data_IF_036932869960
#
_entry.id   IF_036932869960
#
_cell.length_a   1.000
_cell.length_b   1.000
_cell.length_c   1.000
_cell.angle_alpha   90.00
_cell.angle_beta   90.00
_cell.angle_gamma   90.00
#
_symmetry.space_group_name_H-M   'P 1'
#
loop_
_entity.id
_entity.type
_entity.pdbx_description
1 polymer ?
#
# COMPACT_ATOMS: atom_id res chain seq x y z
N UNK A 1 -5.59 -18.55 1.74
CA UNK A 1 -5.39 -17.14 1.31
C UNK A 1 -6.27 -17.30 -0.41
N UNK A 2 -6.90 -16.32 -0.43
CA UNK A 2 -7.44 -15.83 -2.43
C UNK A 2 -7.07 -14.81 -2.40
N UNK A 3 -6.67 -14.50 -3.54
CA UNK A 3 -6.78 -13.50 -4.31
C UNK A 3 -7.35 -12.57 -5.63
N UNK A 4 -7.68 -11.79 -5.69
CA UNK A 4 -8.16 -11.31 -7.44
C UNK A 4 -8.24 -9.76 -7.76
N UNK A 5 -7.66 -9.46 -8.70
CA UNK A 5 -7.35 -8.28 -9.51
C UNK A 5 -8.33 -8.18 -10.37
N UNK A 6 -8.81 -7.28 -11.06
CA UNK A 6 -9.86 -6.72 -12.02
C UNK A 6 -9.47 -5.44 -12.53
N UNK A 7 -9.17 -5.45 -14.61
CA UNK A 7 -9.09 -4.29 -14.83
C UNK A 7 -10.27 -3.03 -14.98
N UNK A 8 -11.13 -3.50 -14.27
CA UNK A 8 -12.50 -3.23 -14.22
C UNK A 8 -13.62 -3.01 -15.89
N UNK A 9 -14.32 -1.99 -16.11
CA UNK A 9 -15.11 -1.81 -17.35
C UNK A 9 -14.77 -0.59 -18.22
N UNK A 10 -14.10 -0.15 -17.20
CA UNK A 10 -13.55 1.50 -17.97
C UNK A 10 -12.02 1.96 -18.35
N UNK A 11 -11.00 0.71 -17.84
CA UNK A 11 -9.40 1.28 -17.80
C UNK A 11 -9.60 0.21 -19.06
N UNK A 12 -8.61 0.64 -19.86
CA UNK A 12 -7.99 -0.74 -20.65
C UNK A 12 -6.73 -1.18 -19.90
N UNK A 13 -6.38 -0.63 -19.26
CA UNK A 13 -4.93 -1.41 -17.94
C UNK A 13 -5.17 -1.22 -17.07
N UNK A 14 -4.64 -2.47 -16.31
CA UNK A 14 -4.91 -2.75 -14.92
C UNK A 14 -3.59 -2.32 -14.23
N UNK A 15 -3.49 -1.61 -12.90
CA UNK A 15 -2.27 -1.02 -12.71
C UNK A 15 -2.09 -1.02 -11.51
N UNK A 16 -3.09 -2.31 -10.39
CA UNK A 16 -2.97 -2.67 -9.23
C UNK A 16 -1.94 -3.56 -9.81
N UNK A 17 -1.33 -4.01 -8.40
CA UNK A 17 -0.33 -5.39 -8.35
C UNK A 17 -0.60 -5.91 -7.05
N UNK A 18 -0.63 -7.21 -6.86
CA UNK A 18 -0.60 -7.91 -5.63
C UNK A 18 0.06 -9.15 -5.36
N UNK A 19 0.48 -9.46 -3.93
CA UNK A 19 0.85 -10.61 -4.27
C UNK A 19 0.93 -11.38 -2.69
N UNK A 20 0.95 -12.69 -3.04
CA UNK A 20 1.00 -13.53 -1.50
C UNK A 20 2.41 -14.57 -1.66
N UNK A 21 3.24 -13.91 -0.93
CA UNK A 21 4.50 -14.31 -0.51
C UNK A 21 4.87 -15.44 0.79
N UNK A 22 5.71 -16.19 0.98
CA UNK A 22 6.37 -17.12 1.79
C UNK A 22 7.50 -17.83 2.03
N UNK A 23 7.94 -17.06 3.18
CA UNK A 23 9.78 -17.41 3.28
C UNK A 23 9.96 -18.54 3.52
N UNK A 24 11.14 -19.04 3.97
CA UNK A 24 11.77 -20.42 4.59
C UNK A 24 11.58 -20.45 6.52
N UNK A 25 11.00 -19.36 6.63
CA UNK A 25 10.56 -19.41 8.03
C UNK A 25 9.42 -19.89 8.31
N UNK A 26 8.50 -19.73 6.98
CA UNK A 26 6.95 -19.95 7.30
C UNK A 26 6.16 -19.01 7.38
N UNK A 27 6.73 -17.02 7.38
CA UNK A 27 6.58 -16.18 7.55
C UNK A 27 5.67 -15.99 6.32
N UNK A 28 4.33 -15.51 5.98
CA UNK A 28 3.43 -14.71 4.62
C UNK A 28 3.51 -13.64 5.28
N UNK A 29 3.76 -12.95 3.89
CA UNK A 29 3.30 -11.53 3.17
C UNK A 29 2.57 -11.49 2.35
N UNK A 30 1.53 -10.61 2.70
CA UNK A 30 0.18 -10.48 2.00
C UNK A 30 0.40 -8.81 1.36
N UNK A 31 0.94 -8.24 0.09
CA UNK A 31 0.44 -6.67 -0.08
C UNK A 31 -0.39 -6.57 -1.48
N UNK A 32 -0.93 -5.43 -1.35
CA UNK A 32 -1.31 -4.74 -2.49
C UNK A 32 -1.27 -3.28 -2.58
N UNK A 33 -0.92 -3.31 -4.18
CA UNK A 33 -0.17 -1.72 -4.31
C UNK A 33 -1.37 -0.99 -6.02
N UNK A 34 -1.82 -0.35 -5.24
CA UNK A 34 -2.53 0.59 -6.96
C UNK A 34 -1.53 1.61 -7.43
N UNK A 35 -1.09 1.45 -8.32
CA UNK A 35 -0.50 2.17 -9.17
C UNK A 35 -1.04 3.50 -9.78
N UNK A 36 -0.37 4.84 -9.50
CA UNK A 36 -0.96 5.73 -10.37
C UNK A 36 0.21 6.86 -11.10
N UNK A 37 -0.37 7.44 -12.33
CA UNK A 37 0.72 7.91 -12.87
C UNK A 37 1.01 8.12 -14.14
N UNK A 38 -0.40 8.15 -15.10
CA UNK A 38 -0.37 7.66 -16.26
C UNK A 38 -0.75 6.17 -16.86
N UNK A 39 -0.63 6.26 -18.56
CA UNK A 39 -0.51 4.74 -18.78
C UNK A 39 0.30 3.66 -18.78
N UNK A 40 1.37 4.12 -18.40
CA UNK A 40 2.93 2.80 -18.15
C UNK A 40 2.99 3.29 -16.38
N UNK A 41 2.85 4.58 -16.06
CA UNK A 41 3.52 4.79 -14.61
C UNK A 41 3.18 3.96 -13.49
N UNK A 42 1.87 3.78 -13.23
CA UNK A 42 1.24 3.17 -11.92
C UNK A 42 0.92 1.84 -12.64
N UNK A 43 1.53 0.88 -13.00
CA UNK A 43 2.02 -0.34 -13.33
C UNK A 43 3.33 -0.81 -13.32
N UNK A 44 4.47 0.55 -13.73
CA UNK A 44 5.69 0.08 -13.10
C UNK A 44 5.40 0.50 -11.89
N UNK A 45 5.32 1.49 -11.14
CA UNK A 45 5.13 1.62 -9.83
C UNK A 45 4.81 0.74 -8.83
N UNK A 46 4.08 0.21 -9.25
CA UNK A 46 3.29 -0.70 -8.72
C UNK A 46 4.09 -2.35 -8.19
N UNK A 47 4.67 -2.55 -9.26
CA UNK A 47 5.43 -3.83 -9.81
C UNK A 47 6.73 -3.82 -9.38
N UNK A 48 7.40 -2.26 -8.73
CA UNK A 48 8.49 -2.06 -8.61
C UNK A 48 8.80 -2.39 -6.86
N UNK A 49 7.18 -1.75 -6.51
CA UNK A 49 6.94 -1.79 -5.15
C UNK A 49 6.82 -3.42 -4.41
N UNK A 50 6.13 -3.78 -5.24
CA UNK A 50 6.05 -5.57 -5.11
C UNK A 50 7.43 -6.33 -5.07
N UNK A 51 7.93 -5.94 -6.20
CA UNK A 51 9.38 -6.58 -6.19
C UNK A 51 11.06 -6.15 -4.81
N UNK A 52 10.59 -4.85 -4.82
CA UNK A 52 11.50 -4.54 -3.73
C UNK A 52 10.80 -5.07 -2.39
N UNK A 53 9.75 -5.24 -1.99
CA UNK A 53 8.86 -5.64 -0.44
C UNK A 53 9.64 -7.11 -0.68
N UNK A 54 8.95 -8.04 -1.96
CA UNK A 54 9.76 -9.15 -2.05
C UNK A 54 11.34 -9.52 -1.19
N UNK A 55 11.93 -8.58 -2.43
CA UNK A 55 13.48 -8.71 -1.75
C UNK A 55 13.33 -8.68 -0.40
N UNK A 56 13.19 -7.72 0.51
CA UNK A 56 13.45 -7.46 1.69
C UNK A 56 12.79 -8.48 2.82
N UNK A 57 11.51 -9.25 2.03
CA UNK A 57 10.90 -10.17 2.93
C UNK A 57 11.74 -11.06 2.79
N UNK A 58 12.33 -11.54 1.93
CA UNK A 58 13.33 -12.91 2.05
C UNK A 58 14.82 -12.72 2.89
N UNK A 59 15.06 -11.33 3.31
CA UNK A 59 16.44 -11.24 4.10
C UNK A 59 15.81 -11.35 5.35
N UNK A 60 16.82 -12.72 5.96
CA UNK A 60 16.37 -12.65 7.78
C UNK A 60 16.99 -11.77 8.56
N UNK A 61 16.99 -10.57 8.41
CA UNK A 61 17.38 -9.54 9.31
C UNK A 61 16.41 -8.95 9.87
N UNK A 62 16.51 -8.39 11.32
CA UNK A 62 15.72 -7.40 11.47
C UNK A 62 14.04 -8.27 12.59
N UNK A 63 13.36 -7.59 12.79
CA UNK A 63 12.02 -8.09 13.05
C UNK A 63 11.26 -7.65 11.86
N UNK A 64 9.98 -8.53 11.99
CA UNK A 64 9.01 -8.32 11.14
C UNK A 64 8.39 -7.14 11.02
N UNK A 65 8.34 -6.22 11.75
CA UNK A 65 7.60 -5.05 11.94
C UNK A 65 8.83 -4.29 11.06
N UNK A 66 10.03 -4.31 11.67
CA UNK A 66 11.32 -3.24 11.08
C UNK A 66 11.38 -3.69 9.50
N UNK A 67 11.36 -5.01 8.84
CA UNK A 67 11.29 -5.55 7.59
C UNK A 67 10.25 -5.09 7.05
N UNK A 68 8.85 -4.66 7.83
CA UNK A 68 7.61 -4.32 6.76
C UNK A 68 7.83 -3.19 6.67
N UNK A 69 7.97 -2.03 7.58
CA UNK A 69 8.60 -1.03 7.34
C UNK A 69 9.90 -0.46 6.40
N UNK A 70 10.94 -0.74 6.69
CA UNK A 70 12.38 -0.88 5.71
C UNK A 70 11.73 -1.05 4.34
N UNK A 71 10.79 -2.38 4.03
CA UNK A 71 10.35 -2.80 2.66
C UNK A 71 9.91 -1.52 2.14
N UNK A 72 8.65 -0.61 2.27
CA UNK A 72 7.60 0.02 1.63
C UNK A 72 9.17 1.78 1.97
N UNK A 73 9.94 1.60 2.71
CA UNK A 73 10.60 2.87 2.79
C UNK A 73 12.09 2.54 1.65
N UNK A 74 12.28 1.09 1.72
CA UNK A 74 12.88 1.06 -0.31
C UNK A 74 12.46 0.97 -1.40
N UNK A 75 10.98 0.78 -0.99
CA UNK A 75 10.12 0.32 -2.29
C UNK A 75 9.66 2.15 -3.06
N UNK A 76 9.78 2.87 -2.08
CA UNK A 76 9.88 4.46 -1.80
C UNK A 76 10.81 5.07 -2.53
N UNK A 77 11.91 4.49 -2.41
CA UNK A 77 13.21 5.15 -3.01
C UNK A 77 13.60 4.55 -4.36
N UNK A 78 13.12 3.42 -4.55
CA UNK A 78 13.19 2.85 -5.60
C UNK A 78 12.34 2.90 -6.72
N UNK A 79 11.03 3.36 -6.22
CA UNK A 79 10.04 3.86 -7.22
C UNK A 79 10.15 5.25 -7.71
N UNK A 80 10.66 6.49 -6.41
CA UNK A 80 11.07 7.70 -6.91
C UNK A 80 12.49 7.78 -7.80
N UNK A 81 13.42 7.20 -7.51
CA UNK A 81 14.82 7.42 -8.28
C UNK A 81 14.51 6.65 -9.70
N UNK A 82 13.45 5.61 -10.18
CA UNK A 82 12.91 5.26 -11.39
C UNK A 82 12.07 6.14 -11.89
N UNK A 83 10.91 7.08 -11.57
CA UNK A 83 10.54 8.31 -11.93
C UNK A 83 11.45 9.21 -12.40
N UNK A 84 12.67 9.70 -11.45
CA UNK A 84 13.46 10.77 -12.14
C UNK A 84 13.99 10.62 -13.30
N UNK A 85 15.01 8.81 -13.14
CA UNK A 85 15.52 8.50 -14.56
C UNK A 85 14.93 8.62 -15.88
N UNK A 86 13.81 8.73 -15.70
CA UNK A 86 13.03 8.78 -16.81
C UNK A 86 11.47 9.28 -16.90
N UNK A 87 12.09 10.21 -17.91
CA UNK A 87 10.79 11.45 -18.27
C UNK A 87 9.40 11.10 -18.21
N UNK A 88 9.14 9.98 -19.22
CA UNK A 88 7.92 9.44 -19.22
C UNK A 88 7.21 8.60 -18.46
N UNK A 89 8.24 8.29 -16.89
CA UNK A 89 7.48 8.17 -16.13
C UNK A 89 7.15 8.96 -14.68
N UNK A 90 7.71 10.33 -15.16
CA UNK A 90 7.43 11.33 -14.31
C UNK A 90 6.30 11.38 -13.39
N UNK A 91 6.70 11.41 -11.80
CA UNK A 91 4.88 11.83 -11.37
C UNK A 91 4.22 10.52 -11.05
N UNK A 92 5.55 9.11 -11.54
CA UNK A 92 4.30 7.88 -10.89
C UNK A 92 4.40 7.69 -9.47
N UNK A 93 3.60 6.69 -8.89
CA UNK A 93 3.48 6.33 -7.78
C UNK A 93 2.72 5.18 -7.75
N UNK A 94 2.43 4.42 -6.28
CA UNK A 94 1.36 3.78 -5.90
C UNK A 94 0.91 4.10 -4.59
N UNK A 95 0.11 3.34 -4.13
CA UNK A 95 -0.30 3.04 -2.87
C UNK A 95 0.29 2.07 -2.27
N UNK A 96 0.65 1.62 -0.86
CA UNK A 96 0.95 0.12 -0.54
C UNK A 96 0.33 -0.17 0.48
N UNK A 97 -0.56 -1.73 0.85
CA UNK A 97 -1.08 -1.85 1.92
C UNK A 97 -0.72 -3.14 2.20
N UNK A 98 0.35 -3.39 3.56
CA UNK A 98 1.01 -4.85 3.53
C UNK A 98 0.79 -5.56 4.92
N UNK A 99 0.30 -7.09 4.49
CA UNK A 99 0.70 -7.57 6.34
C UNK A 99 1.45 -8.73 6.40
N UNK A 100 2.37 -8.84 7.65
CA UNK A 100 3.38 -9.56 7.61
C UNK A 100 2.78 -10.66 8.45
N UNK A 101 2.68 -11.72 8.34
CA UNK A 101 2.36 -12.56 9.28
C UNK A 101 3.25 -13.79 9.62
N UNK A 102 3.88 -13.53 11.10
CA UNK A 102 4.11 -14.82 11.96
C UNK A 102 3.51 -16.26 12.04
N UNK A 103 4.56 -17.13 11.78
CA UNK A 103 3.69 -18.64 12.80
C UNK A 103 3.99 -18.65 13.40
N UNK A 104 3.83 -17.82 14.40
CA UNK A 104 3.23 -17.91 16.08
C UNK A 104 2.00 -17.35 15.90
N UNK A 105 1.29 -16.50 15.21
CA UNK A 105 0.34 -16.07 15.25
C UNK A 105 0.40 -14.66 15.17
N UNK A 106 1.82 -13.49 15.29
CA UNK A 106 1.98 -12.50 15.37
C UNK A 106 1.93 -11.62 13.95
N UNK A 107 1.22 -10.92 13.77
CA UNK A 107 1.10 -9.98 12.90
C UNK A 107 1.01 -8.45 12.74
N UNK A 108 1.41 -8.08 11.88
CA UNK A 108 1.85 -6.51 11.33
C UNK A 108 1.48 -5.97 10.14
N UNK A 109 0.72 -4.97 10.23
CA UNK A 109 0.31 -4.23 9.23
C UNK A 109 1.22 -2.84 8.64
N UNK A 110 0.88 -2.62 7.55
CA UNK A 110 1.71 -1.01 7.24
C UNK A 110 1.19 -1.16 6.26
N UNK A 111 0.82 0.14 5.88
CA UNK A 111 0.71 1.04 4.58
C UNK A 111 1.00 2.63 4.79
N UNK A 112 0.91 3.07 3.04
CA UNK A 112 1.02 4.23 2.18
C UNK A 112 -0.04 4.42 1.42
N UNK A 113 -1.28 5.18 1.23
CA UNK A 113 -2.40 5.77 0.41
C UNK A 113 -3.53 5.30 1.13
N UNK A 114 -4.44 4.95 0.03
CA UNK A 114 -6.14 4.98 0.25
C UNK A 114 -5.93 3.62 0.33
N UNK A 115 -5.30 2.53 -0.21
CA UNK A 115 -5.78 1.62 0.07
C UNK A 115 -5.77 0.50 1.32
N UNK A 116 -7.19 -0.04 1.73
CA UNK A 116 -7.33 -0.45 2.80
C UNK A 116 -7.31 -2.11 3.19
N UNK A 117 -6.78 -2.24 4.59
CA UNK A 117 -7.03 -3.32 4.88
C UNK A 117 -8.06 -3.68 6.07
N UNK A 118 -8.61 -4.88 6.19
CA UNK A 118 -10.02 -4.56 7.21
C UNK A 118 -9.77 -5.96 7.66
N UNK A 119 -10.29 -5.98 9.29
CA UNK A 119 -10.75 -7.05 9.74
C UNK A 119 -12.03 -7.93 9.99
N UNK A 120 -12.50 -9.16 9.70
CA UNK A 120 -13.71 -9.62 9.65
C UNK A 120 -13.53 -10.07 10.92
N UNK A 121 -14.27 -10.11 11.84
CA UNK A 121 -14.71 -10.91 13.51
C UNK A 121 -16.10 -10.75 13.72
N UNK A 122 -16.52 -12.18 14.26
CA UNK A 122 -17.49 -11.94 14.81
C UNK A 122 -18.90 -11.31 13.82
N UNK A 123 -18.81 -11.33 12.55
CA UNK A 123 -19.42 -10.59 11.80
C UNK A 123 -19.37 -9.27 11.74
N UNK A 124 -17.98 -8.45 12.56
CA UNK A 124 -18.28 -7.35 12.23
C UNK A 124 -16.88 -7.02 11.48
N UNK A 125 -17.20 -5.90 10.62
CA UNK A 125 -15.93 -5.49 9.89
C UNK A 125 -15.55 -3.85 10.60
N UNK A 126 -13.92 -4.07 10.30
CA UNK A 126 -13.30 -3.05 11.41
C UNK A 126 -12.35 -2.55 9.96
N UNK A 127 -12.04 -1.50 10.00
CA UNK A 127 -10.53 -0.97 9.19
C UNK A 127 -9.77 -0.95 10.31
N UNK A 128 -8.80 -1.34 9.28
CA UNK A 128 -7.19 -1.22 10.47
C UNK A 128 -6.22 -0.16 10.32
N UNK A 129 -6.71 0.06 8.59
CA UNK A 129 -5.80 0.69 8.15
C UNK A 129 -6.57 2.55 8.00
N UNK A 130 -6.12 3.70 7.63
CA UNK A 130 -6.24 4.36 7.36
C UNK A 130 -6.17 5.34 6.55
N UNK A 131 -7.10 5.98 6.04
CA UNK A 131 -6.64 6.36 4.18
C UNK A 131 -5.69 7.63 4.32
N UNK A 132 -4.15 7.91 3.33
CA UNK A 132 -4.06 8.78 3.46
C UNK A 132 -4.17 9.80 2.23
N UNK A 133 -5.43 10.27 2.42
CA UNK A 133 -6.14 11.01 1.34
C UNK A 133 -6.38 12.43 2.13
N UNK A 134 -6.76 13.28 1.45
CA UNK A 134 -7.33 14.51 1.79
C UNK A 134 -8.41 15.00 2.31
N UNK A 135 -9.64 14.00 1.63
CA UNK A 135 -10.71 13.45 2.57
C UNK A 135 -10.55 13.10 3.82
N UNK A 136 -10.10 11.97 3.66
CA UNK A 136 -9.80 11.54 5.10
C UNK A 136 -9.29 12.25 6.14
N UNK A 137 -8.42 13.56 5.90
CA UNK A 137 -8.23 14.52 6.57
C UNK A 137 -8.20 15.38 7.12
N UNK A 138 -9.84 15.68 6.06
CA UNK A 138 -10.46 16.86 6.28
C UNK A 138 -11.70 16.05 6.86
N UNK A 139 -12.32 15.28 6.93
CA UNK A 139 -13.23 14.21 8.19
C UNK A 139 -12.90 14.60 9.10
N UNK A 140 -11.47 14.12 9.73
CA UNK A 140 -10.49 14.18 11.01
C UNK A 140 -10.66 15.47 11.29
N UNK A 141 -10.15 16.66 10.87
CA UNK A 141 -10.34 18.15 11.41
C UNK A 141 -11.97 18.44 11.63
N UNK A 142 -12.96 17.50 10.96
CA UNK A 142 -14.17 18.10 11.27
C UNK A 142 -14.82 19.42 10.23
N UNK A 143 -13.73 19.50 9.18
CA UNK A 143 -14.00 20.42 7.87
C UNK A 143 -15.22 19.71 7.09
N UNK A 144 -14.85 18.16 6.81
CA UNK A 144 -16.50 18.28 5.68
C UNK A 144 -16.81 16.71 6.54
N UNK A 145 -17.92 16.71 6.33
CA UNK A 145 -19.07 15.58 6.54
C UNK A 145 -18.57 14.20 5.45
N UNK A 146 -17.96 13.21 6.06
CA UNK A 146 -18.05 11.99 5.52
C UNK A 146 -19.50 11.85 4.00
N UNK A 147 -20.16 12.02 4.29
CA UNK A 147 -21.47 12.30 3.08
C UNK A 147 -20.86 13.59 2.12
N UNK A 148 -20.26 14.21 2.41
CA UNK A 148 -20.17 15.87 1.59
C UNK A 148 -18.45 14.97 0.49
N UNK A 149 -17.63 14.09 1.53
CA UNK A 149 -16.60 13.81 0.95
C UNK A 149 -16.72 13.18 0.03
N UNK A 150 -17.91 12.35 -0.14
CA UNK A 150 -18.08 11.01 -1.26
C UNK A 150 -18.49 11.82 -2.42
N UNK A 151 -18.59 13.22 -2.48
CA UNK A 151 -19.28 13.68 -4.12
C UNK A 151 -18.02 14.62 -4.00
N UNK A 152 -17.02 15.17 -3.14
CA UNK A 152 -16.04 16.34 -3.43
C UNK A 152 -15.66 16.00 -4.68
N UNK A 153 -14.91 17.40 -5.51
CA UNK A 153 -14.13 16.82 -6.89
C UNK A 153 -12.44 16.67 -6.62
N UNK A 154 -12.15 16.65 -5.11
CA UNK A 154 -10.95 16.04 -5.10
C UNK A 154 -10.58 14.98 -4.03
N UNK A 155 -11.96 14.14 -4.36
CA UNK A 155 -12.19 13.00 -3.15
C UNK A 155 -10.75 12.11 -4.04
N UNK A 156 -10.26 11.97 -5.09
CA UNK A 156 -9.06 10.96 -4.86
C UNK A 156 -7.87 11.60 -4.71
N UNK A 157 -7.74 12.59 -4.16
CA UNK A 157 -6.45 13.17 -4.16
C UNK A 157 -5.46 12.37 -2.66
N UNK A 158 -4.63 12.28 -3.14
CA UNK A 158 -3.53 11.45 -1.93
C UNK A 158 -2.71 12.38 -1.49
N UNK A 159 -2.34 12.33 0.04
CA UNK A 159 -1.17 13.03 0.45
C UNK A 159 -0.13 12.42 0.67
N UNK A 160 -0.33 10.85 0.58
CA UNK A 160 1.15 10.53 0.93
C UNK A 160 1.16 9.13 -0.07
N UNK A 161 1.78 8.77 -0.85
CA UNK A 161 1.85 7.45 -1.82
C UNK A 161 3.82 7.16 -2.15
N UNK A 162 3.58 6.24 -2.26
CA UNK A 162 5.19 5.65 -2.83
C UNK A 162 5.96 6.20 -4.18
N UNK A 163 7.12 6.86 -3.84
CA UNK A 163 7.39 7.56 -5.03
C UNK A 163 7.24 8.75 -5.58
N UNK A 164 6.20 9.45 -4.96
CA UNK A 164 6.30 10.57 -5.30
C UNK A 164 6.86 11.72 -4.42
N UNK A 165 7.85 11.42 -3.71
CA UNK A 165 8.42 12.32 -2.54
C UNK A 165 10.27 11.45 -2.26
N UNK A 166 10.63 12.22 -2.29
CA UNK A 166 12.39 11.28 -1.75
C UNK A 166 11.60 9.98 -0.41
N UNK A 167 11.36 11.07 0.53
CA UNK A 167 10.80 10.34 1.96
C UNK A 167 9.12 10.25 2.13
N UNK A 168 9.23 9.05 2.34
CA UNK A 168 7.56 8.71 3.17
C UNK A 168 7.45 8.14 3.89
N UNK A 169 6.36 9.17 5.07
CA UNK A 169 6.13 8.34 6.22
C UNK A 169 4.86 7.06 6.16
N UNK A 170 5.51 6.14 6.53
CA UNK A 170 4.54 4.80 6.26
C UNK A 170 3.70 4.75 8.00
N UNK A 171 2.73 4.71 8.09
CA UNK A 171 1.99 4.33 9.35
C UNK A 171 2.11 2.38 9.29
N UNK A 172 2.03 2.04 10.43
CA UNK A 172 2.29 0.44 10.93
C UNK A 172 1.59 0.49 12.31
N UNK A 173 1.14 -0.63 12.47
CA UNK A 173 0.33 -1.30 13.63
C UNK A 173 0.88 -2.61 13.76
N UNK A 174 0.72 -3.69 15.13
CA UNK A 174 0.25 -4.71 15.40
C UNK A 174 -0.87 -4.93 15.47
N UNK A 175 -1.15 -6.46 14.48
CA UNK A 175 -2.58 -6.36 14.79
C UNK A 175 -2.77 -8.31 15.11
N UNK A 176 -3.91 -8.25 15.86
CA UNK A 176 -4.29 -9.30 16.40
C UNK A 176 -5.23 -10.10 15.24
N UNK A 177 -4.53 -11.61 15.28
CA UNK A 177 -5.38 -12.52 14.14
C UNK A 177 -6.44 -12.80 14.73
N UNK A 178 -6.63 -13.61 16.24
CA UNK A 178 -7.18 -14.28 16.81
C UNK A 178 -8.67 -13.59 17.63
#
# INVERSE_FOLDING_TARGET
IASLSDAGRVRAENQDSLAVFENTSRERLLIVADGMGGHRGGETASRICLETVERVFREPHGTPEERLCRSLELANEEVYAHALSNSELRGMGTTAVAVMIAPDGGAWLAWVGDSRCYRLRDRNLEALSRDHSLMSEWISLGVITSDAARTHPRRHELMRAIGQAPDVSIEHVAIELR
#
